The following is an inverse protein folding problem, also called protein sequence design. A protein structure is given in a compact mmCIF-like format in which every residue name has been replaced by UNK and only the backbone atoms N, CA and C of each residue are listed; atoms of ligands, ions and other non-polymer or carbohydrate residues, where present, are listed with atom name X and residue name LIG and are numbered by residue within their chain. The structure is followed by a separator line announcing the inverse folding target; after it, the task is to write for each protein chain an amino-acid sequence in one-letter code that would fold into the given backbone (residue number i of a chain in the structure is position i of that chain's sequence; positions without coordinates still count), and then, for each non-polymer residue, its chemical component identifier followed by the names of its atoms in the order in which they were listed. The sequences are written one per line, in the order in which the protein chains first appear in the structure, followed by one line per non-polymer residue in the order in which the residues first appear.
data_IF_535454778585
#
_entry.id   IF_535454778585
#
_cell.length_a   1.000
_cell.length_b   1.000
_cell.length_c   1.000
_cell.angle_alpha   90.00
_cell.angle_beta   90.00
_cell.angle_gamma   90.00
#
_symmetry.space_group_name_H-M   'P 1'
#
loop_
_entity.id
_entity.type
_entity.pdbx_description
1 polymer ?
#
# COMPACT_ATOMS: atom_id res chain seq x y z
N UNK A 1 33.23 -23.76 -21.62
CA UNK A 1 32.82 -25.46 -21.53
C UNK A 1 33.88 -26.26 -22.69
N UNK A 2 34.80 -26.94 -22.69
CA UNK A 2 35.47 -27.34 -23.57
C UNK A 2 34.79 -28.02 -24.72
N UNK A 3 35.18 -27.89 -25.70
CA UNK A 3 34.58 -28.23 -27.08
C UNK A 3 34.65 -29.58 -27.20
N UNK A 4 33.72 -30.29 -27.82
CA UNK A 4 33.60 -31.63 -27.43
C UNK A 4 34.03 -32.00 -29.28
N UNK A 5 35.40 -32.82 -29.18
CA UNK A 5 35.85 -32.67 -30.58
C UNK A 5 35.78 -34.37 -30.84
N UNK A 6 35.66 -34.32 -32.49
CA UNK A 6 35.07 -35.29 -33.44
C UNK A 6 36.36 -36.22 -33.48
N UNK A 7 36.30 -37.17 -33.14
CA UNK A 7 37.37 -38.44 -33.68
C UNK A 7 37.07 -39.74 -34.01
N UNK A 8 37.69 -40.00 -34.58
CA UNK A 8 37.48 -41.62 -34.30
C UNK A 8 38.79 -42.74 -34.42
N UNK A 9 38.61 -43.05 -33.08
CA UNK A 9 39.99 -43.84 -32.22
C UNK A 9 39.28 -45.50 -31.70
N UNK A 10 39.91 -46.58 -32.30
CA UNK A 10 39.66 -47.92 -31.38
C UNK A 10 40.61 -48.66 -30.49
N UNK A 11 40.40 -49.27 -30.07
CA UNK A 11 41.02 -49.65 -28.89
C UNK A 11 40.45 -50.98 -28.62
N UNK A 12 41.56 -52.53 -28.74
CA UNK A 12 41.49 -53.45 -28.87
C UNK A 12 42.10 -53.82 -27.33
N UNK A 13 41.46 -55.09 -26.82
CA UNK A 13 41.93 -55.71 -25.60
C UNK A 13 42.52 -56.87 -25.89
N UNK A 14 42.85 -57.80 -24.57
CA UNK A 14 43.48 -59.23 -25.08
C UNK A 14 42.85 -60.30 -25.28
N UNK A 15 41.36 -59.98 -25.69
CA UNK A 15 40.55 -61.11 -25.90
C UNK A 15 40.37 -61.21 -27.41
N UNK A 16 40.58 -60.10 -28.17
CA UNK A 16 40.58 -59.10 -29.53
C UNK A 16 39.45 -58.90 -29.71
N UNK A 17 38.74 -58.44 -28.29
CA UNK A 17 37.61 -57.46 -28.83
C UNK A 17 38.15 -55.66 -28.69
N UNK A 18 37.30 -54.97 -29.75
CA UNK A 18 37.69 -53.85 -30.25
C UNK A 18 36.63 -52.55 -30.31
N UNK A 19 37.16 -52.03 -29.39
CA UNK A 19 35.99 -50.37 -28.70
C UNK A 19 36.65 -49.25 -29.99
N UNK A 20 35.26 -48.64 -30.57
CA UNK A 20 35.74 -47.61 -31.57
C UNK A 20 34.65 -46.31 -31.06
N UNK A 21 35.47 -45.15 -30.81
CA UNK A 21 35.14 -43.84 -30.22
C UNK A 21 34.98 -42.80 -31.44
N UNK A 22 34.00 -42.08 -31.16
CA UNK A 22 33.28 -41.03 -32.04
C UNK A 22 33.40 -39.95 -31.53
N UNK A 23 33.96 -39.59 -30.08
CA UNK A 23 34.09 -37.89 -29.59
C UNK A 23 34.94 -37.70 -28.21
N UNK A 24 35.40 -37.00 -28.26
CA UNK A 24 36.73 -36.99 -27.18
C UNK A 24 35.95 -37.52 -26.10
N UNK A 25 34.49 -36.89 -25.68
CA UNK A 25 34.03 -37.12 -24.09
C UNK A 25 33.65 -38.86 -23.86
N UNK A 26 33.34 -39.41 -25.00
CA UNK A 26 32.98 -40.73 -24.60
C UNK A 26 34.19 -41.57 -24.85
N UNK A 27 35.70 -41.41 -25.14
CA UNK A 27 36.70 -41.86 -25.06
C UNK A 27 37.24 -41.65 -23.65
N UNK A 28 36.87 -40.09 -23.24
CA UNK A 28 37.00 -39.75 -21.77
C UNK A 28 36.43 -40.92 -20.75
N UNK A 29 35.21 -41.02 -20.52
CA UNK A 29 34.15 -41.65 -20.17
C UNK A 29 34.79 -43.02 -19.95
N UNK A 30 35.13 -43.69 -21.01
CA UNK A 30 35.14 -44.85 -21.37
C UNK A 30 36.66 -45.01 -20.29
N UNK A 31 37.87 -44.51 -20.49
CA UNK A 31 39.24 -44.57 -20.05
C UNK A 31 38.90 -44.29 -18.11
N UNK A 32 38.28 -43.15 -17.72
CA UNK A 32 38.00 -42.82 -16.22
C UNK A 32 37.02 -43.86 -16.00
N UNK A 33 36.34 -44.45 -16.59
CA UNK A 33 35.93 -46.00 -15.78
C UNK A 33 36.52 -47.15 -15.86
N UNK A 34 37.14 -47.79 -16.70
CA UNK A 34 38.11 -48.55 -17.05
C UNK A 34 39.32 -48.56 -15.90
N UNK A 35 40.20 -47.11 -15.71
CA UNK A 35 40.81 -46.37 -14.73
C UNK A 35 40.74 -46.80 -13.67
N UNK A 36 39.24 -46.42 -12.66
CA UNK A 36 38.94 -46.68 -11.48
C UNK A 36 38.17 -48.09 -11.48
N UNK A 37 37.77 -48.61 -12.14
CA UNK A 37 37.75 -50.21 -11.83
C UNK A 37 39.20 -50.68 -11.91
N UNK A 38 40.40 -51.13 -12.35
CA UNK A 38 41.61 -51.51 -12.80
C UNK A 38 42.31 -50.49 -11.12
N UNK A 39 42.19 -49.73 -10.80
CA UNK A 39 42.64 -48.61 -9.57
C UNK A 39 42.06 -49.73 -8.30
N UNK A 40 40.50 -49.58 -7.98
CA UNK A 40 39.45 -50.24 -6.83
C UNK A 40 40.51 -52.14 -7.43
N UNK A 41 40.79 -52.46 -8.36
CA UNK A 41 41.28 -53.90 -8.26
C UNK A 41 42.79 -53.83 -7.75
N UNK A 42 43.11 -52.70 -8.27
CA UNK A 42 44.77 -53.25 -7.66
C UNK A 42 45.22 -52.65 -6.20
N UNK A 43 44.53 -51.49 -5.67
CA UNK A 43 44.68 -51.88 -4.41
C UNK A 43 44.14 -52.69 -2.97
N UNK A 44 43.17 -53.67 -3.81
CA UNK A 44 42.61 -54.69 -2.85
C UNK A 44 43.85 -55.80 -3.40
N UNK A 45 44.90 -55.72 -3.84
CA UNK A 45 45.28 -57.36 -3.65
C UNK A 45 47.09 -56.69 -2.99
N UNK A 46 47.85 -57.95 -2.44
CA UNK A 46 49.10 -57.87 -1.93
C UNK A 46 50.13 -57.98 -3.08
N UNK A 47 51.20 -57.04 -2.16
CA UNK A 47 52.50 -56.55 -3.05
C UNK A 47 52.62 -58.08 -4.11
N UNK A 48 53.03 -59.06 -3.66
CA UNK A 48 53.66 -60.16 -4.38
C UNK A 48 52.93 -60.71 -5.71
N UNK A 49 51.50 -60.41 -5.93
CA UNK A 49 50.19 -60.71 -6.86
C UNK A 49 50.51 -59.57 -7.81
N UNK A 50 51.20 -58.64 -7.46
CA UNK A 50 50.83 -57.73 -8.37
C UNK A 50 51.96 -57.30 -9.70
N UNK A 51 52.76 -58.62 -10.09
CA UNK A 51 53.57 -58.68 -11.45
C UNK A 51 52.44 -59.69 -12.67
N UNK A 52 51.57 -59.07 -12.40
CA UNK A 52 50.24 -59.81 -13.89
C UNK A 52 50.38 -58.31 -14.65
N UNK A 53 50.97 -58.76 -15.89
CA UNK A 53 50.92 -57.69 -16.92
C UNK A 53 49.39 -56.70 -17.57
N UNK A 54 47.94 -57.29 -16.72
CA UNK A 54 47.05 -56.89 -16.61
C UNK A 54 46.78 -56.21 -15.56
N UNK A 55 47.70 -55.46 -14.58
CA UNK A 55 47.39 -54.79 -13.38
C UNK A 55 48.26 -53.66 -14.21
N UNK A 56 48.72 -52.98 -15.16
CA UNK A 56 49.46 -52.44 -15.46
C UNK A 56 48.53 -51.60 -16.05
N UNK A 57 46.70 -52.53 -16.65
CA UNK A 57 45.71 -51.18 -16.92
C UNK A 57 45.63 -50.53 -16.57
N UNK A 58 45.96 -50.09 -15.03
CA UNK A 58 45.57 -48.95 -14.67
C UNK A 58 46.38 -47.62 -14.91
N UNK A 59 47.40 -48.11 -14.97
CA UNK A 59 48.57 -46.89 -15.03
C UNK A 59 48.76 -46.99 -16.79
N UNK A 60 48.27 -47.92 -17.45
CA UNK A 60 48.29 -47.68 -19.09
C UNK A 60 47.18 -46.29 -19.23
N UNK A 61 45.60 -46.17 -18.56
CA UNK A 61 45.05 -45.68 -19.12
C UNK A 61 44.84 -44.54 -18.13
N UNK A 62 45.49 -44.29 -17.04
CA UNK A 62 46.17 -43.58 -16.43
C UNK A 62 47.37 -42.42 -17.27
N UNK A 63 48.06 -42.94 -17.73
CA UNK A 63 48.90 -42.01 -18.59
C UNK A 63 48.22 -41.85 -19.50
N UNK A 64 47.39 -42.48 -20.39
CA UNK A 64 46.48 -42.34 -21.66
C UNK A 64 45.50 -40.65 -21.34
N UNK A 65 45.01 -40.97 -19.96
CA UNK A 65 44.18 -40.03 -20.01
C UNK A 65 44.77 -38.77 -19.72
N UNK A 66 46.19 -38.48 -18.72
CA UNK A 66 47.10 -37.68 -18.60
C UNK A 66 47.44 -36.59 -19.58
N UNK A 67 47.97 -37.55 -20.99
CA UNK A 67 48.22 -37.20 -22.14
C UNK A 67 46.59 -36.54 -22.65
N UNK A 68 45.82 -37.08 -22.47
CA UNK A 68 44.50 -36.86 -23.62
C UNK A 68 43.83 -35.27 -22.71
N UNK A 69 44.15 -34.69 -21.44
CA UNK A 69 44.19 -33.95 -20.63
C UNK A 69 45.21 -32.46 -21.52
N UNK A 70 46.03 -33.18 -21.86
CA UNK A 70 47.64 -31.56 -21.90
C UNK A 70 46.35 -31.72 -23.16
N UNK A 71 46.32 -32.50 -24.29
CA UNK A 71 45.68 -32.20 -25.69
C UNK A 71 44.09 -31.19 -25.14
N UNK A 72 43.75 -31.48 -24.60
CA UNK A 72 42.23 -30.87 -24.25
C UNK A 72 42.27 -29.50 -23.96
N UNK A 73 43.62 -29.25 -23.29
CA UNK A 73 43.88 -27.87 -22.07
C UNK A 73 44.60 -26.81 -23.35
N UNK A 74 45.17 -27.50 -24.59
CA UNK A 74 45.37 -26.27 -26.25
C UNK A 74 44.29 -25.54 -26.31
N UNK A 75 44.46 -24.65 -26.24
CA UNK A 75 43.30 -23.37 -26.62
C UNK A 75 43.09 -23.06 -27.92
N UNK A 76 43.51 -23.84 -28.67
CA UNK A 76 43.74 -23.62 -30.48
C UNK A 76 43.87 -24.46 -31.39
N UNK A 77 43.63 -25.76 -30.80
CA UNK A 77 43.52 -26.99 -31.65
C UNK A 77 42.25 -27.39 -32.14
N UNK A 78 42.57 -27.36 -33.86
CA UNK A 78 41.43 -27.55 -34.57
C UNK A 78 41.24 -29.51 -34.86
N UNK A 79 39.91 -29.40 -34.71
CA UNK A 79 39.86 -31.51 -34.70
C UNK A 79 40.49 -32.05 -35.76
N UNK A 80 40.70 -32.31 -36.43
CA UNK A 80 42.32 -32.48 -37.52
C UNK A 80 42.91 -32.75 -36.75
N UNK A 81 43.57 -31.83 -36.22
CA UNK A 81 45.21 -31.58 -35.60
C UNK A 81 44.81 -32.67 -34.58
N UNK A 82 43.57 -32.73 -33.21
CA UNK A 82 43.28 -33.45 -32.32
C UNK A 82 43.06 -35.13 -32.82
N UNK A 83 43.03 -35.09 -33.73
CA UNK A 83 42.18 -36.47 -34.45
C UNK A 83 44.17 -37.37 -34.48
N UNK A 84 45.08 -36.36 -35.26
CA UNK A 84 46.44 -36.88 -35.60
C UNK A 84 47.13 -37.22 -34.02
N UNK A 85 47.17 -36.11 -33.23
CA UNK A 85 47.93 -36.64 -31.98
C UNK A 85 47.18 -37.69 -31.32
N UNK A 86 46.04 -37.61 -30.92
CA UNK A 86 45.29 -38.57 -30.71
C UNK A 86 45.60 -40.23 -31.08
N UNK A 87 45.79 -40.26 -32.30
CA UNK A 87 46.26 -41.28 -33.34
C UNK A 87 47.49 -41.56 -32.90
N UNK A 88 48.57 -40.70 -32.74
CA UNK A 88 49.99 -41.02 -32.48
C UNK A 88 49.87 -41.61 -31.43
N UNK A 89 48.93 -41.34 -30.22
CA UNK A 89 48.90 -41.19 -28.68
C UNK A 89 48.35 -42.87 -28.82
N UNK A 90 47.66 -43.18 -29.30
CA UNK A 90 46.99 -44.50 -29.81
C UNK A 90 48.12 -45.24 -29.74
N UNK A 91 48.47 -45.36 -31.12
CA UNK A 91 49.83 -46.36 -31.48
C UNK A 91 50.77 -46.16 -30.46
N UNK A 92 51.93 -45.75 -29.76
CA UNK A 92 52.31 -45.08 -28.85
C UNK A 92 52.05 -45.80 -27.89
N UNK A 93 50.68 -46.25 -27.57
CA UNK A 93 50.40 -46.54 -26.11
C UNK A 93 49.82 -48.30 -25.90
N UNK A 94 49.29 -48.17 -26.55
CA UNK A 94 47.72 -49.56 -27.07
C UNK A 94 49.02 -50.50 -28.00
N UNK A 95 49.70 -50.47 -29.33
CA UNK A 95 49.86 -51.02 -30.43
C UNK A 95 50.83 -52.27 -29.67
N UNK A 96 51.54 -52.00 -28.74
CA UNK A 96 52.65 -52.56 -27.94
C UNK A 96 52.04 -53.26 -26.94
N UNK A 97 51.19 -53.25 -25.96
CA UNK A 97 50.38 -53.19 -24.74
C UNK A 97 49.06 -53.80 -25.01
N UNK A 98 48.47 -54.46 -26.19
CA UNK A 98 47.53 -54.91 -26.37
C UNK A 98 47.22 -56.18 -25.43
N UNK A 99 48.31 -57.14 -24.89
CA UNK A 99 48.29 -58.36 -24.04
C UNK A 99 48.64 -57.87 -22.60
N UNK A 100 48.22 -56.56 -22.55
CA UNK A 100 48.39 -56.03 -20.69
C UNK A 100 47.36 -55.26 -20.26
N UNK A 101 46.00 -55.80 -21.02
CA UNK A 101 44.83 -55.07 -20.48
C UNK A 101 43.79 -56.10 -20.62
N UNK A 102 42.83 -56.11 -20.25
CA UNK A 102 41.39 -56.83 -20.46
C UNK A 102 39.96 -56.12 -20.11
N UNK A 103 38.96 -55.46 -21.03
CA UNK A 103 38.12 -54.44 -20.84
C UNK A 103 37.20 -55.17 -19.49
N UNK A 104 36.76 -54.55 -18.24
CA UNK A 104 36.20 -54.63 -16.98
C UNK A 104 34.51 -55.43 -17.60
N UNK A 105 34.07 -55.40 -18.32
CA UNK A 105 32.56 -55.72 -18.92
C UNK A 105 32.02 -56.81 -19.27
N UNK A 106 33.36 -57.56 -19.58
CA UNK A 106 33.35 -59.32 -20.02
C UNK A 106 32.78 -59.66 -18.93
N UNK A 107 31.64 -60.93 -18.99
CA UNK A 107 31.26 -62.15 -18.22
C UNK A 107 32.59 -62.48 -17.08
N UNK A 108 33.54 -62.74 -17.34
CA UNK A 108 34.12 -63.37 -17.01
C UNK A 108 35.53 -63.07 -16.26
N UNK A 109 35.31 -61.35 -16.55
CA UNK A 109 36.47 -60.71 -15.76
C UNK A 109 36.42 -60.89 -14.32
N UNK A 110 35.16 -60.85 -13.45
CA UNK A 110 34.97 -61.10 -11.93
C UNK A 110 35.65 -62.61 -11.45
N UNK A 111 35.10 -63.35 -12.52
CA UNK A 111 35.65 -64.94 -12.41
C UNK A 111 37.23 -65.15 -12.37
N UNK A 112 38.08 -64.15 -13.37
CA UNK A 112 38.99 -64.39 -13.55
C UNK A 112 40.04 -63.94 -12.38
N UNK A 113 39.72 -62.40 -11.62
CA UNK A 113 39.80 -61.99 -10.79
C UNK A 113 39.99 -62.31 -9.55
N UNK A 114 38.94 -63.54 -9.48
CA UNK A 114 38.52 -64.29 -8.26
C UNK A 114 39.72 -65.59 -8.34
N UNK A 115 39.89 -65.72 -9.46
CA UNK A 115 40.52 -67.08 -9.57
C UNK A 115 42.48 -66.82 -9.00
N UNK A 116 42.78 -65.37 -9.88
CA UNK A 116 44.18 -64.75 -9.80
C UNK A 116 44.00 -63.99 -7.94
N UNK A 117 43.14 -63.99 -7.59
CA UNK A 117 43.34 -63.67 -5.77
C UNK A 117 43.38 -65.28 -4.90
N UNK A 118 42.98 -66.29 -5.73
CA UNK A 118 43.11 -66.91 -4.46
C UNK A 118 43.83 -68.24 -4.85
N UNK A 119 44.40 -68.29 -6.38
CA UNK A 119 45.29 -68.97 -6.85
C UNK A 119 46.72 -68.13 -7.52
N UNK A 120 47.17 -69.35 -8.18
CA UNK A 120 48.35 -68.36 -8.63
C UNK A 120 48.25 -68.04 -10.35
N UNK A 121 49.24 -66.77 -10.53
CA UNK A 121 49.16 -66.34 -11.78
C UNK A 121 48.75 -66.99 -13.39
N UNK A 122 49.77 -67.90 -13.05
CA UNK A 122 49.05 -69.29 -14.50
C UNK A 122 48.09 -69.86 -14.63
N UNK A 123 47.40 -70.64 -13.50
CA UNK A 123 45.85 -70.82 -13.01
C UNK A 123 45.08 -69.58 -13.99
N UNK A 124 45.12 -68.71 -13.37
CA UNK A 124 44.46 -67.28 -14.38
C UNK A 124 44.84 -67.06 -15.54
N UNK A 125 45.75 -67.04 -16.38
CA UNK A 125 46.29 -67.08 -17.63
C UNK A 125 45.40 -68.23 -17.92
N UNK A 126 45.36 -69.45 -17.60
CA UNK A 126 45.34 -70.88 -18.50
C UNK A 126 43.62 -70.51 -18.59
N UNK A 127 43.04 -69.46 -17.26
CA UNK A 127 41.30 -69.40 -17.45
C UNK A 127 41.03 -68.61 -18.50
N UNK A 128 41.88 -67.12 -18.67
CA UNK A 128 41.44 -66.45 -20.05
C UNK A 128 41.92 -67.12 -21.23
N UNK A 129 42.95 -67.28 -21.12
CA UNK A 129 43.91 -68.18 -22.28
C UNK A 129 42.38 -69.29 -22.87
N UNK A 130 41.77 -70.19 -21.79
CA UNK A 130 40.70 -71.15 -22.37
C UNK A 130 39.57 -70.12 -22.49
N UNK A 131 39.08 -69.46 -21.73
CA UNK A 131 37.53 -68.72 -22.16
C UNK A 131 37.50 -67.64 -23.31
N UNK A 132 38.68 -66.97 -22.98
CA UNK A 132 38.12 -65.70 -24.31
C UNK A 132 39.34 -66.10 -25.67
N UNK A 133 40.84 -66.72 -25.34
CA UNK A 133 41.34 -66.99 -26.59
C UNK A 133 40.87 -68.71 -27.19
N UNK A 134 40.27 -69.19 -26.64
CA UNK A 134 40.46 -70.63 -26.69
C UNK A 134 41.59 -71.74 -26.75
N UNK A 135 42.50 -71.50 -25.93
CA UNK A 135 43.48 -72.23 -25.82
C UNK A 135 44.08 -72.65 -24.68
N UNK A 136 44.66 -73.65 -24.23
CA UNK A 136 44.91 -74.26 -23.18
C UNK A 136 46.85 -74.38 -23.71
N UNK A 137 47.91 -74.49 -22.79
CA UNK A 137 49.47 -74.88 -22.99
C UNK A 137 49.11 -76.08 -23.68
N UNK A 138 48.97 -76.47 -24.26
CA UNK A 138 49.34 -77.80 -25.57
C UNK A 138 48.40 -78.64 -25.66
N UNK A 139 46.74 -78.31 -25.48
CA UNK A 139 45.73 -78.62 -25.76
C UNK A 139 44.72 -77.81 -26.30
N UNK A 140 44.14 -78.53 -27.45
CA UNK A 140 42.83 -77.46 -27.74
C UNK A 140 41.73 -77.68 -27.26
N UNK A 141 40.95 -76.37 -26.69
CA UNK A 141 39.38 -76.64 -26.49
C UNK A 141 38.70 -77.68 -26.46
N UNK A 142 38.32 -77.89 -27.54
CA UNK A 142 37.49 -79.16 -28.43
C UNK A 142 37.76 -80.68 -27.72
N UNK A 143 39.24 -80.87 -27.04
CA UNK A 143 39.77 -82.31 -26.57
C UNK A 143 39.59 -82.37 -25.24
N UNK A 144 39.57 -81.30 -24.71
CA UNK A 144 39.20 -81.21 -23.07
C UNK A 144 37.79 -81.62 -23.11
N UNK A 145 37.12 -80.51 -24.00
CA UNK A 145 35.47 -80.78 -23.61
C UNK A 145 35.20 -81.96 -23.83
N UNK A 146 35.71 -82.73 -24.49
CA UNK A 146 35.35 -84.14 -24.86
C UNK A 146 35.64 -85.19 -23.75
N UNK A 147 36.79 -85.17 -22.87
CA UNK A 147 36.97 -85.87 -21.83
C UNK A 147 35.85 -85.24 -20.56
N UNK A 148 35.75 -84.34 -20.72
CA UNK A 148 34.98 -83.64 -19.70
C UNK A 148 33.59 -84.17 -20.21
N UNK A 149 33.18 -84.25 -21.41
CA UNK A 149 31.52 -85.34 -21.42
C UNK A 149 31.97 -86.48 -21.41
N UNK A 150 33.33 -87.02 -21.52
CA UNK A 150 33.45 -88.73 -21.51
C UNK A 150 32.53 -88.56 -19.63
N UNK A 151 33.54 -88.04 -19.05
CA UNK A 151 33.36 -88.18 -17.26
C UNK A 151 31.62 -87.94 -16.76
N UNK A 152 30.81 -87.03 -17.13
CA UNK A 152 30.08 -86.80 -17.18
C UNK A 152 29.13 -88.26 -17.26
N UNK A 153 29.06 -88.43 -19.02
CA UNK A 153 28.16 -89.90 -19.06
C UNK A 153 28.86 -91.41 -18.07
N UNK A 154 30.37 -90.84 -17.74
CA UNK A 154 30.54 -92.24 -17.17
C UNK A 154 30.09 -91.98 -15.51
N UNK A 155 29.53 -91.12 -14.81
CA UNK A 155 29.26 -90.92 -13.64
C UNK A 155 27.68 -89.99 -13.29
N UNK A 156 26.65 -90.30 -14.40
CA UNK A 156 25.51 -90.25 -14.08
C UNK A 156 24.61 -89.77 -12.98
N UNK A 157 25.21 -90.45 -11.62
CA UNK A 157 24.37 -90.40 -10.35
C UNK A 157 25.09 -89.85 -9.83
N UNK A 158 26.14 -89.40 -9.96
CA UNK A 158 26.84 -87.85 -9.44
C UNK A 158 26.08 -86.82 -9.00
N UNK A 159 26.25 -86.35 -7.94
CA UNK A 159 25.68 -85.07 -7.25
C UNK A 159 25.72 -83.94 -7.98
N UNK A 160 26.55 -83.53 -8.63
CA UNK A 160 25.97 -82.77 -10.32
C UNK A 160 25.02 -82.69 -11.38
N UNK A 161 25.00 -84.34 -11.30
CA UNK A 161 23.77 -84.42 -12.35
C UNK A 161 22.11 -83.97 -11.78
N UNK A 162 22.69 -84.41 -10.35
CA UNK A 162 20.92 -84.29 -9.13
C UNK A 162 20.92 -83.04 -9.06
N UNK A 163 22.23 -81.82 -8.75
CA UNK A 163 21.83 -80.72 -8.56
C UNK A 163 21.50 -80.03 -10.02
N UNK A 164 22.00 -80.36 -11.13
CA UNK A 164 21.21 -79.86 -12.70
C UNK A 164 20.01 -79.89 -12.62
N UNK A 165 19.55 -81.23 -11.89
CA UNK A 165 17.60 -81.39 -12.10
C UNK A 165 16.80 -80.74 -11.20
N UNK A 166 17.48 -80.92 -10.09
CA UNK A 166 16.95 -79.47 -8.85
C UNK A 166 16.86 -78.58 -9.02
N UNK A 167 18.19 -77.97 -9.29
CA UNK A 167 18.52 -76.51 -10.26
C UNK A 167 17.09 -76.15 -11.35
N UNK A 168 16.84 -76.62 -12.53
CA UNK A 168 16.31 -76.89 -13.20
C UNK A 168 14.62 -76.22 -12.83
N UNK A 169 14.42 -77.20 -11.75
CA UNK A 169 12.60 -77.16 -11.20
C UNK A 169 12.82 -75.77 -10.41
N UNK A 170 13.80 -76.00 -9.65
CA UNK A 170 13.49 -74.34 -8.84
C UNK A 170 13.77 -72.96 -10.26
N UNK A 171 14.60 -73.20 -11.16
CA UNK A 171 13.98 -71.93 -11.86
C UNK A 171 13.01 -72.47 -12.73
N UNK A 172 12.31 -73.38 -12.88
CA UNK A 172 10.74 -73.32 -13.80
C UNK A 172 10.07 -72.65 -12.47
N UNK A 173 9.94 -72.67 -11.23
CA UNK A 173 9.07 -72.59 -10.67
C UNK A 173 9.83 -70.82 -10.15
N UNK A 174 10.40 -70.68 -10.34
CA UNK A 174 11.07 -68.95 -10.04
C UNK A 174 10.50 -68.12 -11.20
N UNK A 175 10.90 -68.83 -12.57
CA UNK A 175 9.94 -68.43 -14.10
C UNK A 175 8.57 -68.46 -13.73
N UNK A 176 8.14 -69.55 -13.60
CA UNK A 176 6.52 -68.83 -13.36
C UNK A 176 6.32 -67.89 -12.66
N UNK A 177 6.40 -67.80 -11.11
CA UNK A 177 6.65 -66.29 -10.24
C UNK A 177 6.39 -65.54 -10.98
N UNK A 178 8.32 -65.29 -11.73
CA UNK A 178 8.12 -64.11 -12.21
C UNK A 178 7.05 -63.62 -13.78
N UNK A 179 6.77 -64.63 -14.14
CA UNK A 179 5.55 -64.88 -15.28
C UNK A 179 4.53 -63.95 -14.46
N UNK A 180 4.08 -64.34 -13.64
CA UNK A 180 2.53 -64.32 -12.81
C UNK A 180 2.95 -62.85 -12.01
N UNK A 181 4.00 -62.56 -11.63
CA UNK A 181 4.27 -61.35 -11.09
C UNK A 181 4.40 -60.38 -12.01
N UNK A 182 5.16 -60.42 -13.20
CA UNK A 182 5.09 -59.36 -14.08
C UNK A 182 3.72 -59.57 -14.69
N UNK A 183 2.56 -60.31 -15.28
CA UNK A 183 1.79 -59.81 -15.60
C UNK A 183 0.50 -59.44 -14.38
N UNK A 184 0.78 -59.56 -13.25
CA UNK A 184 -0.22 -58.49 -12.57
C UNK A 184 0.56 -57.29 -12.16
N UNK A 185 1.87 -56.92 -12.27
CA UNK A 185 2.25 -55.87 -12.38
C UNK A 185 2.42 -55.00 -13.54
N UNK A 186 1.98 -55.31 -14.75
CA UNK A 186 1.20 -54.96 -15.89
C UNK A 186 -0.10 -54.41 -16.00
N UNK A 187 -0.94 -55.13 -15.33
CA UNK A 187 -1.95 -55.52 -15.61
C UNK A 187 -2.63 -53.91 -14.22
N UNK A 188 -1.93 -54.03 -13.29
CA UNK A 188 -1.80 -52.77 -12.25
C UNK A 188 -0.97 -51.05 -12.65
N UNK A 189 0.04 -51.34 -13.81
CA UNK A 189 0.53 -50.52 -14.63
C UNK A 189 -0.88 -49.88 -15.23
N UNK A 190 -1.10 -50.74 -16.17
CA UNK A 190 -2.10 -50.08 -16.98
C UNK A 190 -3.54 -49.92 -16.30
N UNK A 191 -3.92 -49.95 -15.23
CA UNK A 191 -5.03 -49.47 -14.17
C UNK A 191 -4.43 -48.32 -14.11
N UNK A 192 -3.23 -48.15 -13.28
CA UNK A 192 -2.54 -46.69 -12.72
C UNK A 192 -2.57 -45.52 -14.28
N UNK A 193 -2.15 -46.15 -15.10
CA UNK A 193 -2.22 -45.07 -16.19
C UNK A 193 -3.59 -44.68 -16.74
N UNK A 194 -4.48 -45.80 -16.93
CA UNK A 194 -6.41 -45.32 -17.39
C UNK A 194 -6.84 -44.37 -15.94
N UNK A 195 -6.14 -44.89 -14.65
CA UNK A 195 -6.77 -43.74 -13.72
C UNK A 195 -6.39 -42.52 -13.67
N UNK A 196 -4.52 -42.32 -14.40
CA UNK A 196 -4.28 -41.11 -14.10
C UNK A 196 -4.83 -40.38 -15.40
N UNK A 197 -4.89 -40.95 -16.52
CA UNK A 197 -5.64 -39.95 -17.63
C UNK A 197 -7.28 -39.66 -17.40
N UNK A 198 -7.74 -40.55 -17.23
CA UNK A 198 -8.77 -40.06 -15.93
C UNK A 198 -9.14 -38.86 -15.38
N UNK A 199 -7.78 -38.94 -14.36
CA UNK A 199 -8.23 -37.89 -13.86
C UNK A 199 -7.34 -36.77 -14.03
N UNK A 200 -6.33 -36.87 -14.83
CA UNK A 200 -6.07 -35.21 -16.09
C UNK A 200 -7.41 -34.77 -16.52
N UNK A 201 -8.20 -35.70 -17.33
CA UNK A 201 -8.76 -35.06 -17.76
C UNK A 201 -10.39 -34.39 -16.82
N UNK A 202 -10.70 -35.24 -16.27
CA UNK A 202 -11.47 -34.37 -14.94
C UNK A 202 -10.88 -33.29 -14.46
N UNK A 203 -9.59 -33.08 -14.30
CA UNK A 203 -9.32 -31.97 -13.52
C UNK A 203 -9.23 -30.61 -14.73
N UNK A 204 -8.47 -31.15 -16.33
CA UNK A 204 -8.57 -30.42 -16.71
C UNK A 204 -10.28 -29.51 -16.84
N UNK A 205 -11.05 -30.31 -17.12
CA UNK A 205 -12.57 -30.06 -17.15
C UNK A 205 -13.01 -28.90 -15.97
N UNK A 206 -12.60 -29.21 -15.10
CA UNK A 206 -12.89 -28.65 -13.47
C UNK A 206 -12.29 -27.27 -13.64
N UNK A 207 -11.25 -27.55 -13.73
CA UNK A 207 -9.85 -26.29 -14.06
C UNK A 207 -10.77 -24.93 -14.93
N UNK A 208 -11.21 -25.33 -16.20
CA UNK A 208 -11.50 -24.43 -17.56
C UNK A 208 -12.89 -24.58 -16.43
N UNK A 209 -13.78 -24.95 -15.94
CA UNK A 209 -14.94 -25.03 -15.80
C UNK A 209 -14.87 -23.49 -14.48
N UNK A 210 -13.64 -23.76 -13.41
CA UNK A 210 -13.57 -23.10 -12.24
C UNK A 210 -12.87 -21.78 -13.07
N UNK A 211 -12.14 -21.57 -14.34
CA UNK A 211 -11.07 -20.50 -14.68
C UNK A 211 -12.55 -19.65 -15.20
N UNK A 212 -13.77 -20.03 -15.83
CA UNK A 212 -14.62 -19.08 -16.74
C UNK A 212 -15.34 -18.74 -15.38
N UNK A 213 -15.55 -19.51 -14.23
CA UNK A 213 -16.67 -18.84 -12.90
C UNK A 213 -15.94 -17.85 -12.59
N UNK A 214 -14.55 -18.00 -12.26
CA UNK A 214 -13.52 -16.98 -12.06
C UNK A 214 -13.88 -15.70 -12.59
N UNK A 215 -13.28 -15.78 -13.95
CA UNK A 215 -13.89 -14.62 -14.98
C UNK A 215 -15.39 -13.34 -14.77
N UNK A 216 -16.15 -14.70 -15.19
CA UNK A 216 -17.21 -14.50 -14.71
C UNK A 216 -17.93 -13.22 -13.42
N UNK A 217 -17.35 -14.30 -12.47
CA UNK A 217 -17.19 -13.18 -11.24
C UNK A 217 -16.56 -11.93 -10.46
N UNK A 218 -15.57 -12.02 -11.25
CA UNK A 218 -14.39 -10.63 -11.06
C UNK A 218 -14.95 -9.10 -12.27
N UNK A 219 -15.28 -10.03 -13.56
CA UNK A 219 -16.18 -9.17 -14.47
C UNK A 219 -17.42 -8.66 -13.90
N UNK A 220 -18.16 -9.37 -13.26
CA UNK A 220 -19.86 -8.62 -13.07
C UNK A 220 -19.27 -7.94 -11.60
N UNK A 221 -18.30 -8.31 -10.38
CA UNK A 221 -17.64 -7.84 -9.39
C UNK A 221 -17.34 -6.20 -9.99
N UNK A 222 -15.92 -6.33 -10.99
CA UNK A 222 -15.96 -4.77 -11.39
C UNK A 222 -16.44 -3.57 -11.97
N UNK A 223 -17.58 -4.79 -12.70
CA UNK A 223 -18.84 -3.85 -13.09
C UNK A 223 -19.62 -3.18 -12.02
N UNK A 224 -20.30 -4.11 -11.12
CA UNK A 224 -20.57 -3.41 -10.27
C UNK A 224 -19.99 -2.31 -8.75
N UNK A 225 -18.56 -2.55 -8.89
CA UNK A 225 -18.04 -1.47 -8.05
C UNK A 225 -17.48 -0.34 -8.87
N UNK A 226 -17.92 -0.28 -10.68
CA UNK A 226 -17.23 0.52 -10.85
C UNK A 226 -18.83 1.82 -11.02
N UNK A 227 -19.96 0.80 -11.11
CA UNK A 227 -21.25 1.30 -11.12
C UNK A 227 -21.31 2.52 -9.42
N UNK A 228 -20.98 1.68 -8.34
CA UNK A 228 -21.42 2.00 -7.12
C UNK A 228 -20.23 3.48 -7.08
N UNK A 229 -19.06 3.12 -7.54
CA UNK A 229 -18.36 4.02 -7.52
C UNK A 229 -18.57 5.09 -8.43
N UNK A 230 -19.31 5.82 -9.63
CA UNK A 230 -19.67 6.27 -10.52
C UNK A 230 -20.92 7.06 -9.82
N UNK A 231 -21.97 6.15 -9.23
CA UNK A 231 -23.33 6.77 -8.94
C UNK A 231 -22.40 7.70 -7.00
N UNK A 232 -21.64 7.04 -6.47
CA UNK A 232 -21.22 7.81 -5.22
C UNK A 232 -20.91 9.07 -5.81
N UNK A 233 -19.91 8.96 -6.54
CA UNK A 233 -18.93 9.92 -6.79
C UNK A 233 -19.97 11.29 -7.37
N UNK A 234 -21.35 11.09 -7.93
CA UNK A 234 -22.38 12.13 -8.28
C UNK A 234 -22.43 12.29 -6.81
N UNK A 235 -23.58 11.26 -5.55
CA UNK A 235 -23.86 12.10 -5.07
C UNK A 235 -23.35 12.63 -4.39
N UNK A 236 -22.22 12.54 -4.08
CA UNK A 236 -20.87 13.13 -3.00
C UNK A 236 -20.47 14.87 -3.81
N UNK A 237 -20.55 15.32 -5.28
CA UNK A 237 -20.84 16.04 -6.00
C UNK A 237 -21.69 16.86 -6.49
N UNK A 238 -23.08 16.01 -5.84
CA UNK A 238 -24.36 16.65 -6.07
C UNK A 238 -24.14 17.80 -4.17
N UNK A 239 -24.19 16.96 -3.02
CA UNK A 239 -24.17 17.47 -1.82
C UNK A 239 -23.16 18.15 -1.85
N UNK A 240 -21.87 17.73 -2.14
CA UNK A 240 -20.71 19.61 -1.67
C UNK A 240 -21.54 20.11 -2.56
N UNK A 241 -21.86 20.28 -3.88
CA UNK A 241 -21.97 21.53 -4.68
C UNK A 241 -23.21 21.97 -4.14
N UNK A 242 -24.04 21.36 -3.74
CA UNK A 242 -25.22 22.06 -2.42
C UNK A 242 -25.03 22.49 -1.23
N UNK A 243 -24.13 21.98 -0.90
CA UNK A 243 -23.25 22.77 0.23
C UNK A 243 -22.70 23.92 0.24
N UNK A 244 -21.73 24.19 -0.93
CA UNK A 244 -21.11 25.52 -1.16
C UNK A 244 -21.96 25.94 -1.21
N UNK A 245 -22.94 26.06 -2.09
CA UNK A 245 -24.41 27.17 -2.41
C UNK A 245 -24.65 27.58 -1.69
N UNK A 246 -25.04 26.82 -0.57
CA UNK A 246 -25.57 26.83 0.99
C UNK A 246 -24.72 28.06 1.96
N UNK A 247 -23.54 27.24 1.78
CA UNK A 247 -22.29 28.49 2.51
C UNK A 247 -22.19 30.08 1.71
N UNK A 248 -21.91 29.73 0.70
CA UNK A 248 -21.72 31.72 -0.55
C UNK A 248 -22.87 31.93 -0.36
N UNK A 249 -24.04 31.61 0.10
CA UNK A 249 -25.36 32.21 0.26
C UNK A 249 -25.39 32.59 1.88
N UNK A 250 -24.94 32.14 2.50
CA UNK A 250 -24.92 32.11 3.82
C UNK A 250 -23.38 33.47 4.86
N UNK A 251 -22.67 33.12 3.70
CA UNK A 251 -21.46 34.17 3.81
C UNK A 251 -21.57 35.37 3.59
N UNK A 252 -22.60 35.56 2.10
CA UNK A 252 -22.91 37.03 1.88
C UNK A 252 -23.86 37.46 2.25
N UNK A 253 -25.16 36.62 2.94
CA UNK A 253 -26.12 37.25 4.14
C UNK A 253 -25.44 37.55 5.23
N UNK A 254 -24.52 37.07 6.03
CA UNK A 254 -23.82 37.12 6.64
C UNK A 254 -22.76 38.50 6.99
N UNK A 255 -22.23 38.53 5.48
CA UNK A 255 -21.43 39.80 5.41
C UNK A 255 -22.35 40.88 5.10
N UNK A 256 -23.29 41.08 4.14
CA UNK A 256 -24.26 42.21 4.12
C UNK A 256 -24.65 42.77 5.77
N UNK A 257 -25.00 41.93 7.01
CA UNK A 257 -25.07 42.00 8.11
C UNK A 257 -24.55 42.41 8.79
N UNK A 258 -23.25 41.83 8.61
CA UNK A 258 -22.15 42.52 9.39
C UNK A 258 -21.73 44.16 8.72
N UNK A 259 -22.05 44.56 7.59
CA UNK A 259 -21.73 45.48 6.87
C UNK A 259 -22.69 46.73 7.23
N UNK A 260 -23.58 45.92 7.56
CA UNK A 260 -25.03 46.66 8.30
C UNK A 260 -25.16 47.02 9.50
N UNK A 261 -24.19 46.42 10.20
CA UNK A 261 -24.40 46.35 11.76
C UNK A 261 -23.14 47.74 11.93
N UNK A 262 -21.71 47.16 11.26
CA UNK A 262 -20.88 48.37 11.31
C UNK A 262 -21.16 49.76 10.80
N UNK A 263 -21.98 49.60 10.01
CA UNK A 263 -22.63 51.48 9.68
C UNK A 263 -23.76 51.90 10.57
N UNK A 264 -24.45 51.34 11.24
CA UNK A 264 -25.26 52.06 12.37
C UNK A 264 -24.51 51.76 13.65
N UNK A 265 -23.81 51.02 14.14
CA UNK A 265 -23.04 50.67 15.21
C UNK A 265 -22.64 52.32 15.89
N UNK A 266 -21.91 52.91 15.19
CA UNK A 266 -20.90 54.07 15.18
C UNK A 266 -22.34 55.53 15.42
N UNK A 267 -22.75 55.52 14.72
CA UNK A 267 -23.82 56.62 14.63
C UNK A 267 -25.18 56.30 16.42
N UNK A 268 -25.13 55.34 16.63
CA UNK A 268 -26.08 54.75 17.62
C UNK A 268 -25.25 55.04 18.66
N UNK A 269 -23.55 54.81 18.97
CA UNK A 269 -23.01 54.98 19.80
C UNK A 269 -23.08 56.57 20.03
N UNK A 270 -23.04 56.94 19.20
CA UNK A 270 -22.94 58.92 18.67
C UNK A 270 -24.38 59.47 20.29
N UNK A 271 -25.31 58.69 19.41
CA UNK A 271 -26.65 59.33 19.77
C UNK A 271 -26.52 58.49 21.48
N UNK A 272 -26.22 57.56 22.40
CA UNK A 272 -26.04 57.43 22.85
C UNK A 272 -24.92 58.37 24.28
N UNK A 273 -23.84 59.00 23.28
CA UNK A 273 -23.36 60.01 23.87
C UNK A 273 -23.45 61.04 23.90
N UNK A 274 -24.35 61.54 22.84
CA UNK A 274 -25.49 62.62 22.92
C UNK A 274 -26.32 63.24 23.73
N UNK A 275 -26.93 61.92 24.21
CA UNK A 275 -28.22 61.79 25.28
C UNK A 275 -27.52 61.58 26.28
N UNK A 276 -26.04 61.19 26.81
CA UNK A 276 -25.98 60.86 28.18
C UNK A 276 -25.87 62.97 28.33
N UNK A 277 -25.02 63.30 27.95
CA UNK A 277 -24.47 64.63 27.26
C UNK A 277 -25.79 65.48 27.85
N UNK A 278 -26.20 65.83 26.82
CA UNK A 278 -27.51 66.03 26.73
C UNK A 278 -28.67 66.17 27.85
N UNK A 279 -28.69 65.23 29.23
CA UNK A 279 -29.24 64.69 30.20
C UNK A 279 -28.08 65.67 31.29
N UNK A 280 -26.93 65.65 31.17
CA UNK A 280 -26.09 66.55 31.97
C UNK A 280 -26.49 68.15 32.21
N UNK A 281 -26.55 68.24 30.62
CA UNK A 281 -26.99 69.19 30.74
C UNK A 281 -28.15 70.24 31.43
N UNK A 282 -29.21 69.13 30.98
CA UNK A 282 -30.61 69.59 31.12
C UNK A 282 -30.64 69.57 32.91
N UNK A 283 -30.21 68.77 33.70
CA UNK A 283 -29.75 68.62 35.19
C UNK A 283 -28.90 69.72 36.14
N UNK A 284 -27.74 70.39 35.52
CA UNK A 284 -27.34 72.11 35.13
C UNK A 284 -28.57 72.88 35.23
N UNK A 285 -29.13 73.16 34.27
CA UNK A 285 -29.80 74.12 34.20
C UNK A 285 -30.99 73.97 34.80
N UNK A 286 -31.93 72.50 35.37
CA UNK A 286 -32.85 72.42 36.49
C UNK A 286 -31.90 72.72 37.65
N UNK A 287 -30.89 72.07 38.13
CA UNK A 287 -30.41 72.89 39.15
C UNK A 287 -30.20 74.24 39.67
N UNK A 288 -29.71 74.80 38.44
CA UNK A 288 -29.57 76.57 38.71
C UNK A 288 -30.75 77.25 38.76
N UNK A 289 -32.00 76.40 37.75
CA UNK A 289 -33.29 77.07 38.05
C UNK A 289 -33.53 77.06 39.66
N UNK A 290 -33.17 75.38 40.37
CA UNK A 290 -33.88 75.31 41.97
C UNK A 290 -33.49 76.46 42.44
N UNK A 291 -31.78 76.49 42.37
CA UNK A 291 -31.10 77.69 43.01
C UNK A 291 -31.60 78.89 43.10
N UNK A 292 -32.08 79.54 42.22
CA UNK A 292 -32.46 81.15 41.51
C UNK A 292 -34.12 80.96 42.22
N UNK A 293 -34.65 79.98 42.16
CA UNK A 293 -36.20 79.82 43.00
C UNK A 293 -35.67 80.28 44.68
N UNK A 294 -35.18 78.81 45.25
CA UNK A 294 -34.72 78.89 46.62
C UNK A 294 -34.00 80.26 46.63
N UNK A 295 -33.02 80.83 45.91
CA UNK A 295 -32.41 82.15 46.21
C UNK A 295 -33.63 83.23 46.52
N UNK A 296 -35.12 83.23 45.73
CA UNK A 296 -36.15 84.20 45.53
C UNK A 296 -36.99 84.14 46.68
N UNK A 297 -37.38 82.81 46.93
CA UNK A 297 -37.95 82.70 48.47
C UNK A 297 -37.16 82.79 49.36
N UNK A 298 -35.92 83.29 49.53
CA UNK A 298 -35.32 83.05 50.19
C UNK A 298 -35.51 84.97 50.57
N UNK A 299 -35.31 85.53 50.10
CA UNK A 299 -35.14 86.91 49.90
C UNK A 299 -36.47 87.63 49.92
N UNK A 300 -37.56 86.89 49.52
CA UNK A 300 -39.01 87.27 49.94
C UNK A 300 -38.83 87.18 50.88
N UNK A 301 -38.84 86.34 51.47
CA UNK A 301 -39.15 85.61 53.25
C UNK A 301 -38.60 86.81 54.11
N UNK A 302 -37.01 86.98 54.23
CA UNK A 302 -36.14 88.10 54.48
C UNK A 302 -37.29 89.43 54.66
N UNK A 303 -37.25 90.25 53.46
CA UNK A 303 -38.27 91.26 52.72
C UNK A 303 -39.77 90.93 53.76
N UNK A 304 -40.30 90.17 53.99
CA UNK A 304 -41.32 89.84 54.43
C UNK A 304 -41.42 90.17 55.71
N UNK A 305 -40.27 89.42 56.26
CA UNK A 305 -40.24 89.64 58.15
C UNK A 305 -39.44 90.68 58.28
N UNK A 306 -38.63 91.51 57.68
CA UNK A 306 -38.16 93.23 57.68
C UNK A 306 -39.35 93.80 57.39
N UNK A 307 -40.66 93.34 56.65
CA UNK A 307 -42.00 94.39 56.84
C UNK A 307 -42.80 94.34 57.42
N UNK A 308 -42.64 93.00 58.16
CA UNK A 308 -43.48 92.95 59.46
C UNK A 308 -43.21 92.89 60.75
N UNK A 309 -41.86 93.50 61.20
CA UNK A 309 -41.04 93.92 62.23
C UNK A 309 -40.71 95.24 62.73
N UNK A 310 -40.07 95.90 61.05
CA UNK A 310 -39.86 97.40 61.28
C UNK A 310 -40.78 98.49 60.53
N UNK A 311 -41.42 99.04 60.87
CA UNK A 311 -42.19 100.34 59.94
C UNK A 311 -41.16 101.12 59.37
N UNK A 312 -41.73 101.80 58.19
CA UNK A 312 -41.50 102.41 57.37
C UNK A 312 -39.96 102.19 57.12
N UNK A 313 -39.79 101.01 55.66
CA UNK A 313 -38.73 101.12 55.07
C UNK A 313 -38.59 102.03 53.84
N UNK A 314 -37.12 102.01 53.01
CA UNK A 314 -36.71 102.74 52.13
C UNK A 314 -37.47 102.69 50.75
N UNK A 315 -38.10 101.32 50.82
CA UNK A 315 -38.48 100.46 49.66
C UNK A 315 -40.01 100.41 50.43
N UNK A 316 -40.68 101.24 50.62
CA UNK A 316 -42.19 101.26 50.54
C UNK A 316 -43.21 100.61 49.32
N UNK A 317 -43.79 99.60 49.20
CA UNK A 317 -45.04 99.12 48.34
C UNK A 317 -45.90 100.22 48.45
N UNK A 318 -45.88 101.13 48.83
CA UNK A 318 -47.25 101.82 49.11
C UNK A 318 -46.76 103.32 48.74
N UNK A 319 -45.52 103.06 48.02
CA UNK A 319 -45.48 104.27 47.22
C UNK A 319 -44.67 103.58 45.67
N UNK A 320 -45.61 104.62 44.35
CA UNK A 320 -45.08 104.26 42.85
C UNK A 320 -44.15 104.02 42.74
N UNK A 321 -43.09 104.36 43.56
CA UNK A 321 -41.54 104.40 42.78
C UNK A 321 -41.09 102.45 43.40
N UNK A 322 -41.65 102.41 44.51
CA UNK A 322 -41.43 101.20 45.26
C UNK A 322 -42.14 99.56 44.57
N UNK A 323 -43.49 100.18 43.95
CA UNK A 323 -43.89 99.05 43.04
C UNK A 323 -43.37 99.14 42.09
N UNK A 324 -43.27 100.03 41.12
CA UNK A 324 -42.32 99.96 40.15
C UNK A 324 -40.82 99.05 39.88
N UNK A 325 -40.51 99.68 41.02
CA UNK A 325 -38.73 98.85 41.27
C UNK A 325 -39.01 96.99 41.13
N UNK A 326 -40.10 97.29 42.06
CA UNK A 326 -40.46 95.66 42.67
C UNK A 326 -41.07 94.81 41.13
N UNK A 327 -41.41 95.43 40.53
CA UNK A 327 -42.19 95.08 39.67
C UNK A 327 -40.91 94.60 38.64
N UNK A 328 -40.60 95.32 38.46
CA UNK A 328 -39.02 95.19 37.38
C UNK A 328 -37.83 94.17 37.61
N UNK A 329 -37.78 93.95 38.62
CA UNK A 329 -37.08 92.67 39.78
C UNK A 329 -37.99 91.71 39.30
N UNK A 330 -39.30 91.31 39.93
CA UNK A 330 -39.68 90.46 39.61
C UNK A 330 -39.85 90.15 38.54
N UNK A 331 -40.48 90.87 37.15
CA UNK A 331 -40.40 90.39 36.37
C UNK A 331 -39.09 90.17 35.70
N UNK A 332 -37.81 90.23 35.84
CA UNK A 332 -36.55 90.53 35.75
C UNK A 332 -36.64 88.41 36.36
N UNK A 333 -36.40 88.53 37.30
CA UNK A 333 -36.47 87.29 37.81
C UNK A 333 -37.48 85.98 36.99
N UNK A 334 -38.94 86.11 36.74
CA UNK A 334 -39.96 85.85 36.35
C UNK A 334 -39.24 84.87 35.11
N UNK A 335 -38.37 86.14 34.54
CA UNK A 335 -37.65 85.65 32.88
C UNK A 335 -36.78 85.16 32.86
N UNK A 336 -35.76 85.10 33.93
CA UNK A 336 -34.53 84.52 34.00
C UNK A 336 -34.87 83.00 34.22
N UNK A 337 -36.09 82.94 34.69
CA UNK A 337 -36.87 81.38 35.56
C UNK A 337 -37.66 80.65 34.26
N UNK A 338 -37.86 81.40 33.88
CA UNK A 338 -38.67 80.58 32.25
C UNK A 338 -37.60 80.80 31.36
N UNK A 339 -36.33 81.47 31.41
CA UNK A 339 -35.54 81.15 30.26
C UNK A 339 -34.58 79.94 30.83
N UNK A 340 -34.11 79.75 32.05
CA UNK A 340 -33.55 78.64 32.64
C UNK A 340 -34.71 76.86 32.47
N UNK A 341 -35.97 77.33 33.07
CA UNK A 341 -36.78 76.03 32.34
C UNK A 341 -36.86 75.89 31.38
N UNK A 342 -36.68 76.51 30.39
CA UNK A 342 -37.28 76.42 28.40
C UNK A 342 -35.64 75.82 28.24
N UNK A 343 -34.33 75.81 28.62
CA UNK A 343 -33.32 75.34 28.33
C UNK A 343 -33.05 73.99 29.19
N UNK A 344 -33.80 73.82 30.38
CA UNK A 344 -33.94 72.78 30.82
C UNK A 344 -34.72 71.66 29.89
N UNK A 345 -35.68 71.92 29.30
CA UNK A 345 -36.87 71.29 29.04
C UNK A 345 -36.28 71.33 27.26
N UNK A 346 -35.36 71.95 27.01
CA UNK A 346 -34.68 71.86 25.64
C UNK A 346 -34.08 70.59 25.62
N UNK A 347 -33.19 70.88 26.66
CA UNK A 347 -32.05 69.56 26.71
C UNK A 347 -32.65 67.93 26.93
N UNK A 348 -33.78 68.13 27.78
CA UNK A 348 -34.36 66.96 28.09
C UNK A 348 -35.44 66.82 26.58
N UNK A 349 -35.56 67.09 26.19
CA UNK A 349 -36.36 67.02 24.95
C UNK A 349 -35.56 66.48 23.71
N UNK A 350 -34.21 67.24 23.45
CA UNK A 350 -32.73 66.53 22.99
C UNK A 350 -33.26 65.20 23.57
N UNK A 351 -32.16 65.17 24.60
CA UNK A 351 -32.15 63.99 25.17
C UNK A 351 -32.93 62.93 25.09
N UNK A 352 -34.21 62.84 24.94
CA UNK A 352 -35.19 61.82 24.88
C UNK A 352 -35.37 61.68 23.04
N UNK A 353 -34.98 62.43 22.31
CA UNK A 353 -34.64 62.50 21.05
C UNK A 353 -33.89 61.81 20.68
N UNK A 354 -32.40 61.66 20.92
CA UNK A 354 -31.33 61.33 20.76
C UNK A 354 -31.33 59.50 21.71
N UNK A 355 -32.12 58.92 22.80
CA UNK A 355 -32.30 58.35 22.89
C UNK A 355 -33.74 57.23 22.19
N UNK A 356 -34.70 57.60 21.73
CA UNK A 356 -35.42 57.71 20.54
C UNK A 356 -34.89 57.26 19.41
N UNK A 357 -34.06 57.86 18.68
CA UNK A 357 -32.99 57.31 17.48
C UNK A 357 -31.68 56.15 17.98
N UNK A 358 -31.25 56.37 19.11
CA UNK A 358 -30.78 54.86 19.45
C UNK A 358 -31.23 53.78 19.40
N UNK A 359 -32.62 53.77 20.27
CA UNK A 359 -33.53 52.78 20.41
C UNK A 359 -33.90 52.37 18.95
N UNK A 360 -34.65 52.57 17.87
CA UNK A 360 -34.57 52.86 16.79
C UNK A 360 -33.51 52.42 15.86
N UNK A 361 -32.29 53.03 16.28
CA UNK A 361 -30.97 52.18 15.69
C UNK A 361 -30.96 50.72 15.63
N UNK A 362 -31.01 50.16 16.98
CA UNK A 362 -31.14 48.86 17.82
C UNK A 362 -32.24 47.98 16.87
N UNK A 363 -33.23 48.46 17.03
CA UNK A 363 -34.75 47.91 16.38
C UNK A 363 -34.41 47.72 15.11
N UNK A 364 -33.99 48.93 14.31
CA UNK A 364 -33.46 48.37 12.98
C UNK A 364 -32.59 46.98 12.93
N UNK A 365 -31.82 46.77 13.81
CA UNK A 365 -30.76 46.03 13.58
C UNK A 365 -30.95 44.75 13.77
N UNK A 366 -32.09 44.87 15.03
CA UNK A 366 -32.94 43.49 15.13
C UNK A 366 -33.82 42.79 14.20
N UNK A 367 -34.45 43.94 13.15
CA UNK A 367 -35.26 43.54 12.51
C UNK A 367 -34.49 42.95 11.16
N UNK A 368 -33.54 43.57 11.12
CA UNK A 368 -32.73 43.35 9.97
C UNK A 368 -31.95 41.75 10.15
N UNK A 369 -31.78 41.56 11.23
CA UNK A 369 -31.04 39.86 11.50
C UNK A 369 -32.24 38.97 11.14
N UNK A 370 -33.53 39.20 11.54
CA UNK A 370 -34.79 37.87 11.83
C UNK A 370 -35.15 38.44 10.40
N UNK A 371 -34.38 38.86 9.25
CA UNK A 371 -34.86 38.74 7.88
C UNK A 371 -36.67 38.32 7.05
N UNK A 372 -37.09 39.04 8.08
CA UNK A 372 -38.66 38.87 7.59
C UNK A 372 -39.09 40.15 7.52
N UNK A 373 -38.83 41.42 7.45
CA UNK A 373 -39.04 42.71 7.65
C UNK A 373 -39.48 43.54 6.47
N UNK A 374 -40.74 43.63 5.61
CA UNK A 374 -41.10 44.21 4.21
C UNK A 374 -40.27 45.58 4.57
N UNK A 375 -39.83 46.04 3.24
CA UNK A 375 -39.21 46.99 2.66
C UNK A 375 -39.81 48.77 3.21
N UNK A 376 -41.28 48.85 3.18
CA UNK A 376 -42.08 49.41 3.66
C UNK A 376 -41.45 49.95 5.26
N UNK A 377 -41.34 48.72 6.01
CA UNK A 377 -41.81 49.20 7.23
C UNK A 377 -39.39 49.70 7.92
N UNK A 378 -38.60 49.13 7.14
CA UNK A 378 -37.86 49.58 6.52
C UNK A 378 -37.57 50.76 6.06
N UNK A 379 -38.42 51.51 5.34
CA UNK A 379 -37.93 52.92 4.62
C UNK A 379 -38.58 53.75 6.32
N UNK A 380 -39.72 53.28 6.76
CA UNK A 380 -40.06 54.26 7.81
C UNK A 380 -39.32 54.51 9.40
N UNK A 381 -38.48 53.20 9.82
CA UNK A 381 -37.42 53.51 10.49
C UNK A 381 -36.30 54.37 10.03
N UNK A 382 -35.78 54.19 8.76
CA UNK A 382 -34.87 55.16 8.11
C UNK A 382 -35.52 56.37 8.23
N UNK A 383 -36.36 56.51 7.64
CA UNK A 383 -37.11 58.16 8.00
C UNK A 383 -37.19 59.04 9.33
N UNK A 384 -37.77 58.16 10.23
CA UNK A 384 -37.88 58.37 12.14
C UNK A 384 -35.99 58.44 12.43
N UNK A 385 -35.07 57.84 11.72
CA UNK A 385 -33.72 57.55 12.54
C UNK A 385 -33.02 59.35 12.19
N UNK A 386 -33.64 59.74 9.92
CA UNK A 386 -32.82 60.55 9.59
C UNK A 386 -34.01 61.85 9.59
N UNK A 387 -34.89 62.09 10.22
CA UNK A 387 -36.26 62.87 11.16
C UNK A 387 -35.07 63.98 11.61
N UNK A 388 -35.52 65.50 11.68
CA UNK A 388 -35.72 66.55 12.32
C UNK A 388 -35.44 66.61 13.69
N UNK A 389 -34.79 66.51 14.70
CA UNK A 389 -35.11 66.74 16.16
C UNK A 389 -35.82 68.30 15.79
N UNK A 390 -37.16 68.18 16.50
CA UNK A 390 -37.60 70.07 16.65
C UNK A 390 -37.63 70.32 18.06
N UNK A 391 -36.87 71.36 18.03
CA UNK A 391 -35.97 71.95 19.51
C UNK A 391 -37.20 73.26 19.52
N UNK A 392 -38.11 73.36 20.56
CA UNK A 392 -38.83 74.15 21.04
C UNK A 392 -38.76 76.25 21.07
N UNK A 393 -36.89 76.01 20.28
CA UNK A 393 -36.08 77.30 20.62
C UNK A 393 -36.21 77.97 19.39
N UNK A 394 -36.60 77.14 18.24
CA UNK A 394 -35.93 78.30 17.01
C UNK A 394 -37.35 77.54 16.35
N UNK A 395 -38.64 78.16 16.16
CA UNK A 395 -39.91 77.99 16.03
C UNK A 395 -40.78 78.21 14.42
N UNK A 396 -39.26 78.23 13.63
CA UNK A 396 -39.82 78.46 12.22
C UNK A 396 -38.66 77.66 11.13
N UNK A 397 -38.53 76.50 10.95
CA UNK A 397 -38.31 75.61 9.61
C UNK A 397 -38.72 74.35 9.31
N UNK A 398 -39.66 74.94 8.27
CA UNK A 398 -40.53 74.04 7.37
C UNK A 398 -39.30 72.91 7.19
N UNK A 399 -39.71 71.74 7.22
CA UNK A 399 -38.67 70.62 7.16
C UNK A 399 -39.72 69.23 7.87
N UNK A 400 -39.96 68.32 7.32
CA UNK A 400 -40.49 66.71 7.91
C UNK A 400 -39.68 66.55 9.51
N UNK A 401 -41.18 66.49 10.14
CA UNK A 401 -40.94 65.80 11.47
C UNK A 401 -41.18 64.59 11.60
N UNK A 402 -40.62 64.22 13.16
CA UNK A 402 -40.69 62.80 13.17
C UNK A 402 -42.21 62.24 13.66
N UNK A 403 -42.46 61.33 12.78
CA UNK A 403 -43.93 60.19 13.34
C UNK A 403 -43.79 60.19 14.42
N UNK A 404 -45.30 60.60 14.68
CA UNK A 404 -45.38 60.16 16.95
C UNK A 404 -45.39 58.60 16.89
N UNK A 405 -44.08 58.23 18.12
CA UNK A 405 -44.31 56.74 18.22
C UNK A 405 -45.53 56.07 18.09
N UNK A 406 -46.67 56.49 18.36
CA UNK A 406 -47.94 55.62 18.98
C UNK A 406 -48.29 56.06 17.52
N UNK A 407 -48.32 56.35 16.54
CA UNK A 407 -48.82 56.07 15.00
C UNK A 407 -47.73 55.17 14.03
N UNK A 408 -46.55 54.61 14.85
CA UNK A 408 -45.42 53.66 14.61
C UNK A 408 -46.19 52.16 15.05
N UNK A 409 -46.77 52.16 16.02
CA UNK A 409 -47.11 51.00 16.73
C UNK A 409 -48.41 50.33 16.32
N UNK A 410 -49.55 51.43 15.56
CA UNK A 410 -51.08 51.82 15.03
C UNK A 410 -50.72 50.55 13.19
N UNK A 411 -49.84 51.48 12.81
CA UNK A 411 -49.28 50.64 11.64
C UNK A 411 -48.44 49.29 11.18
N UNK A 412 -48.22 49.47 12.23
CA UNK A 412 -47.03 48.36 12.70
C UNK A 412 -48.35 46.32 13.15
N UNK A 413 -49.55 47.19 13.66
CA UNK A 413 -50.55 46.10 14.18
C UNK A 413 -50.89 45.81 12.88
N UNK A 414 -51.52 46.73 11.52
CA UNK A 414 -52.08 46.38 10.45
C UNK A 414 -51.35 45.76 9.60
N UNK A 415 -50.25 45.54 9.41
CA UNK A 415 -49.26 44.64 8.77
C UNK A 415 -49.04 43.33 9.29
N UNK A 416 -49.49 42.71 10.36
CA UNK A 416 -49.29 41.42 10.94
C UNK A 416 -50.56 40.66 10.12
N UNK A 417 -52.06 41.38 9.82
CA UNK A 417 -53.03 40.45 9.59
C UNK A 417 -53.14 40.38 7.97
#
# INVERSE_FOLDING_TARGET
MPRDHSIHISISDKSGESFSFSSLKELKRFLNKETKFWKEVRNGLSNEKLNHAIFDASSIFDNYLAKVEVIENKVHLEDTEVQQELSRLQRSIFNNRKNSWLWSGHEYVHQFLDILSTKNAETANAFIDYVANGTLSNIGKSLFDGQLMGYEFAYQDSDLVKRRKAERASISKIRRQFEEANESFLAETEKSKRDFEDWIQLTEKSYDSWSQRLEKRTARRHKAYKSLAKKEAVRIGEKYSQKVEKWELRINELEHTYQEKLRLEKPASYWKKSASKLQIQGIVFTFILILLISSGIYVLTDFFKLWLLRGEQPLNLGSLQGIVLFGAIAAIFAFLARVLARLSFSSFHLMRDAEEREQLTYLYLSLTEDAKVDKESRDIVLQALFSRSETGLLTNENGPSMPNMHDLTNKFTKSQQ
#
